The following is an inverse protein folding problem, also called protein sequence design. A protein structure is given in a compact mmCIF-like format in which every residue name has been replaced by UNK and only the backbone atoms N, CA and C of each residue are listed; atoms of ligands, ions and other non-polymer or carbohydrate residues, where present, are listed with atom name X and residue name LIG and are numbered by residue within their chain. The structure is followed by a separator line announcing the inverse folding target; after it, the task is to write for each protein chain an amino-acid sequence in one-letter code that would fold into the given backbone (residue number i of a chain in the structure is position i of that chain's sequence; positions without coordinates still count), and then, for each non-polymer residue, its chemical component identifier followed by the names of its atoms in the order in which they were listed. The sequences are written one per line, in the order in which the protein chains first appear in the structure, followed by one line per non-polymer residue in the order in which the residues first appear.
data_IF_965301727652
#
_entry.id   IF_965301727652
#
_cell.length_a   1.000
_cell.length_b   1.000
_cell.length_c   1.000
_cell.angle_alpha   90.00
_cell.angle_beta   90.00
_cell.angle_gamma   90.00
#
_symmetry.space_group_name_H-M   'P 1'
#
loop_
_entity.id
_entity.type
_entity.pdbx_description
1 polymer ?
#
# COMPACT_ATOMS: atom_id res chain seq x y z
N UNK A 1 -4.37 7.47 5.92
CA UNK A 1 -5.53 6.94 7.15
C UNK A 1 -6.76 6.22 6.74
N UNK A 2 -7.02 6.26 5.60
CA UNK A 2 -8.32 5.00 5.75
C UNK A 2 -8.29 3.88 5.26
N UNK A 3 -6.98 3.85 4.78
CA UNK A 3 -6.60 1.90 5.20
C UNK A 3 -6.48 1.23 6.60
N UNK A 4 -5.72 2.02 7.04
CA UNK A 4 -5.00 1.74 8.48
C UNK A 4 -6.60 1.60 8.78
N UNK A 5 -7.47 2.57 9.55
CA UNK A 5 -8.69 3.17 9.95
C UNK A 5 -9.59 1.67 9.70
N UNK A 6 -9.41 1.24 8.42
CA UNK A 6 -10.06 0.31 7.93
C UNK A 6 -9.94 -1.13 8.33
N UNK A 7 -8.45 -1.53 8.46
CA UNK A 7 -8.17 -2.75 9.57
C UNK A 7 -8.30 -2.51 10.69
N UNK A 8 -8.27 -1.80 11.37
CA UNK A 8 -8.29 -1.28 12.69
C UNK A 8 -9.85 -1.34 13.28
N UNK A 9 -10.62 -0.78 12.40
CA UNK A 9 -12.07 -0.97 12.66
C UNK A 9 -12.43 -2.26 12.82
N UNK A 10 -11.69 -3.20 11.60
CA UNK A 10 -12.38 -4.67 11.23
C UNK A 10 -11.76 -5.03 12.78
N UNK A 11 -10.63 -5.22 13.07
CA UNK A 11 -9.97 -5.85 14.33
C UNK A 11 -10.91 -5.83 15.50
N UNK A 12 -11.45 -4.18 15.76
CA UNK A 12 -12.74 -4.08 16.68
C UNK A 12 -13.59 -5.05 16.63
N UNK A 13 -14.17 -5.20 15.18
CA UNK A 13 -15.67 -5.60 15.16
C UNK A 13 -15.80 -6.96 15.00
N UNK A 14 -14.60 -7.73 14.81
CA UNK A 14 -14.14 -9.39 14.95
C UNK A 14 -14.34 -9.51 16.84
N UNK A 15 -13.74 -8.71 17.18
CA UNK A 15 -14.01 -8.78 18.79
C UNK A 15 -15.57 -8.42 19.37
N UNK A 16 -16.16 -7.86 18.20
CA UNK A 16 -17.53 -7.09 18.70
C UNK A 16 -18.30 -8.12 17.92
N UNK A 17 -18.24 -9.44 17.08
CA UNK A 17 -19.19 -9.83 16.38
C UNK A 17 -20.76 -10.29 16.67
N UNK A 18 -20.87 -10.20 17.96
CA UNK A 18 -22.33 -9.99 18.61
C UNK A 18 -23.36 -8.93 17.91
N UNK A 19 -22.17 -7.49 17.43
CA UNK A 19 -23.58 -6.63 17.31
C UNK A 19 -23.88 -6.96 15.42
N UNK A 20 -25.25 -6.90 15.25
CA UNK A 20 -25.88 -7.46 13.75
C UNK A 20 -26.23 -6.10 12.79
N UNK A 21 -25.48 -5.02 13.39
CA UNK A 21 -26.30 -4.04 12.74
C UNK A 21 -25.00 -2.84 12.85
N UNK A 22 -25.23 -2.32 11.51
CA UNK A 22 -24.08 -0.74 11.42
C UNK A 22 -24.63 0.54 12.43
N UNK A 23 -25.99 0.08 12.60
CA UNK A 23 -26.28 1.33 13.55
C UNK A 23 -25.86 0.90 15.24
N UNK A 24 -26.17 -0.40 15.74
CA UNK A 24 -25.30 -0.98 16.93
C UNK A 24 -24.00 -0.53 16.48
N UNK A 25 -23.28 -0.59 15.45
CA UNK A 25 -21.45 -0.22 15.80
C UNK A 25 -21.21 1.10 15.69
N UNK A 26 -22.14 1.60 15.46
CA UNK A 26 -22.41 3.34 15.39
C UNK A 26 -22.60 3.93 16.93
N UNK A 27 -23.00 3.29 17.72
CA UNK A 27 -23.52 3.42 19.07
C UNK A 27 -22.59 3.17 19.85
N UNK A 28 -21.37 2.14 19.59
CA UNK A 28 -20.90 1.37 20.81
C UNK A 28 -19.26 2.06 19.90
N UNK A 29 -18.75 2.47 18.82
CA UNK A 29 -17.48 2.83 18.43
C UNK A 29 -17.19 4.45 18.02
N UNK A 30 -18.69 4.99 17.98
CA UNK A 30 -18.95 6.80 18.11
C UNK A 30 -18.48 7.11 18.92
N UNK A 31 -18.62 6.50 19.89
CA UNK A 31 -17.87 6.85 21.86
C UNK A 31 -16.27 6.99 21.84
N UNK A 32 -15.47 6.55 20.95
CA UNK A 32 -14.06 6.04 21.19
C UNK A 32 -13.34 7.46 20.67
N UNK A 33 -13.98 8.69 20.39
CA UNK A 33 -13.47 9.80 19.81
C UNK A 33 -12.41 9.22 18.70
N UNK A 34 -11.78 8.18 17.81
CA UNK A 34 -11.00 7.99 17.03
C UNK A 34 -11.74 7.82 15.53
N UNK A 35 -13.22 7.46 15.38
CA UNK A 35 -13.82 6.91 14.32
C UNK A 35 -14.97 8.27 14.55
N UNK A 36 -15.00 8.66 13.10
CA UNK A 36 -15.87 9.15 12.45
C UNK A 36 -17.42 8.18 11.89
N UNK A 37 -18.68 8.85 12.25
CA UNK A 37 -20.06 7.98 11.65
C UNK A 37 -19.91 7.43 10.86
N UNK A 38 -19.20 8.14 9.96
CA UNK A 38 -19.01 7.67 8.25
C UNK A 38 -17.80 6.93 8.15
N UNK A 39 -16.85 6.95 9.19
CA UNK A 39 -15.87 5.71 8.36
C UNK A 39 -16.58 4.53 9.61
N UNK A 40 -17.37 4.52 10.11
CA UNK A 40 -18.23 3.61 10.74
C UNK A 40 -19.01 2.57 9.98
N UNK A 41 -19.96 3.39 8.82
CA UNK A 41 -20.69 3.63 8.14
C UNK A 41 -20.10 2.59 6.80
N UNK A 42 -18.93 3.36 6.40
CA UNK A 42 -17.95 2.57 4.97
C UNK A 42 -17.75 1.42 5.46
N UNK A 43 -17.13 0.84 6.86
CA UNK A 43 -16.73 -0.43 7.19
C UNK A 43 -17.37 -1.32 7.18
N UNK A 44 -18.81 -1.19 7.44
CA UNK A 44 -19.90 -1.92 7.93
C UNK A 44 -20.90 -1.88 7.03
N UNK A 45 -20.70 -1.32 5.37
CA UNK A 45 -21.14 -1.49 4.16
C UNK A 45 -19.82 -2.25 3.45
N UNK A 46 -19.02 -2.25 3.94
CA UNK A 46 -17.80 -2.73 3.07
C UNK A 46 -17.51 -4.67 3.66
N UNK A 47 -17.98 -5.09 4.46
CA UNK A 47 -18.07 -6.04 5.36
C UNK A 47 -19.31 -7.03 4.56
N UNK A 48 -20.15 -6.43 4.93
CA UNK A 48 -21.29 -7.29 3.46
C UNK A 48 -20.45 -7.27 1.94
N UNK A 49 -20.11 -6.62 1.57
CA UNK A 49 -19.41 -6.60 0.35
C UNK A 49 -18.37 -7.55 0.23
N UNK A 50 -17.25 -7.39 1.21
CA UNK A 50 -16.56 -9.22 1.68
C UNK A 50 -16.81 -10.18 1.85
N UNK A 51 -17.73 -10.31 2.84
CA UNK A 51 -18.57 -11.54 2.86
C UNK A 51 -19.19 -12.37 1.53
N UNK A 52 -19.66 -11.49 0.22
CA UNK A 52 -20.16 -12.07 -0.68
C UNK A 52 -18.75 -12.46 -1.57
N UNK A 53 -17.54 -11.39 -1.65
CA UNK A 53 -16.67 -11.54 -2.50
C UNK A 53 -15.42 -12.39 -1.97
N UNK A 54 -15.29 -12.56 -0.39
CA UNK A 54 -14.79 -13.97 -0.14
C UNK A 54 -15.73 -15.20 -0.64
N UNK A 55 -16.20 -15.50 -1.19
CA UNK A 55 -17.39 -16.56 -1.16
C UNK A 55 -16.99 -17.40 -3.09
N UNK A 56 -16.63 -16.30 -3.75
CA UNK A 56 -15.99 -17.14 -5.25
C UNK A 56 -15.28 -16.32 -6.63
N UNK A 57 -15.42 -14.57 -7.12
CA UNK A 57 -15.19 -14.29 -8.01
C UNK A 57 -14.05 -13.39 -8.15
N UNK A 58 -14.03 -12.54 -7.67
CA UNK A 58 -13.09 -11.27 -7.58
C UNK A 58 -11.60 -11.74 -8.44
N UNK A 59 -10.77 -12.85 -8.15
CA UNK A 59 -9.97 -13.43 -8.09
C UNK A 59 -9.86 -13.98 -9.44
N UNK A 60 -10.97 -14.89 -10.24
CA UNK A 60 -11.21 -15.68 -10.62
C UNK A 60 -11.28 -14.28 -12.21
N UNK A 61 -12.06 -13.31 -12.56
CA UNK A 61 -12.11 -12.02 -13.21
C UNK A 61 -10.25 -11.70 -13.53
N UNK A 62 -10.04 -11.07 -12.05
CA UNK A 62 -8.49 -10.67 -12.36
C UNK A 62 -7.70 -11.88 -13.72
N UNK A 63 -7.59 -12.81 -13.43
CA UNK A 63 -6.79 -13.81 -14.19
C UNK A 63 -7.75 -14.23 -15.47
N UNK A 64 -8.76 -14.00 -16.07
CA UNK A 64 -9.50 -13.74 -17.17
C UNK A 64 -8.76 -13.07 -18.14
N UNK A 65 -8.82 -11.59 -17.15
CA UNK A 65 -8.38 -10.35 -18.11
C UNK A 65 -6.58 -10.46 -18.59
N UNK A 66 -5.95 -11.23 -17.51
CA UNK A 66 -4.34 -11.24 -17.57
C UNK A 66 -3.65 -12.08 -18.79
N UNK A 67 -3.25 -11.03 -19.64
CA UNK A 67 -2.15 -11.89 -20.75
C UNK A 67 -1.43 -12.92 -19.92
N UNK A 68 -0.79 -14.03 -21.22
CA UNK A 68 -0.21 -14.79 -20.12
C UNK A 68 1.15 -14.48 -20.09
N UNK A 69 1.66 -13.55 -20.93
CA UNK A 69 3.00 -12.79 -20.29
C UNK A 69 2.88 -11.95 -19.07
N UNK A 70 1.90 -11.28 -18.68
CA UNK A 70 1.66 -10.84 -17.51
C UNK A 70 1.48 -11.94 -16.14
N UNK A 71 0.84 -13.06 -16.93
CA UNK A 71 0.66 -14.42 -15.77
C UNK A 71 2.58 -14.24 -15.66
N UNK A 72 2.75 -15.05 -16.78
CA UNK A 72 4.35 -15.29 -16.45
C UNK A 72 4.79 -14.25 -15.78
N UNK A 73 5.12 -13.20 -15.78
CA UNK A 73 5.90 -12.20 -15.08
C UNK A 73 5.16 -12.47 -13.62
N UNK A 74 4.05 -12.33 -13.35
CA UNK A 74 3.73 -12.40 -11.74
C UNK A 74 4.06 -13.67 -10.93
N UNK A 75 4.14 -15.21 -11.75
CA UNK A 75 4.11 -16.18 -11.35
C UNK A 75 5.55 -15.94 -11.03
N UNK A 76 7.08 -15.23 -12.21
CA UNK A 76 8.54 -15.45 -11.94
C UNK A 76 8.55 -14.58 -10.79
N UNK A 77 8.03 -13.64 -10.31
CA UNK A 77 7.91 -13.03 -9.12
C UNK A 77 8.16 -13.81 -7.77
N UNK A 78 6.79 -14.27 -7.74
CA UNK A 78 5.98 -15.32 -6.78
C UNK A 78 7.62 -16.39 -6.84
N UNK A 79 7.78 -16.91 -7.58
CA UNK A 79 8.62 -18.42 -7.64
C UNK A 79 10.40 -17.57 -6.89
N UNK A 80 10.54 -16.78 -7.99
CA UNK A 80 11.39 -16.01 -7.15
C UNK A 80 11.88 -15.51 -5.74
N UNK A 81 10.84 -14.91 -5.17
CA UNK A 81 10.33 -14.49 -3.74
C UNK A 81 10.29 -16.21 -2.66
N UNK A 82 9.67 -17.06 -3.35
CA UNK A 82 9.86 -18.13 -2.65
C UNK A 82 11.29 -18.74 -2.18
N UNK A 83 11.88 -18.76 -3.95
CA UNK A 83 13.14 -19.14 -3.79
C UNK A 83 14.35 -18.33 -3.08
N UNK A 84 13.92 -17.03 -2.87
CA UNK A 84 14.89 -15.95 -2.83
C UNK A 84 16.01 -15.85 -3.84
N UNK A 85 15.40 -15.82 -4.81
CA UNK A 85 16.68 -15.87 -6.39
C UNK A 85 17.57 -14.74 -6.10
N UNK A 86 17.07 -13.43 -5.78
CA UNK A 86 18.28 -12.85 -5.90
C UNK A 86 19.35 -12.74 -4.84
N UNK A 87 19.01 -13.78 -3.70
CA UNK A 87 20.03 -14.04 -3.02
C UNK A 87 20.92 -14.96 -3.52
N UNK A 88 20.54 -15.56 -4.62
CA UNK A 88 21.11 -16.61 -5.38
C UNK A 88 22.53 -16.05 -5.66
N UNK A 89 21.60 -14.86 -7.10
CA UNK A 89 22.47 -14.44 -7.75
C UNK A 89 23.27 -13.40 -7.02
N UNK A 90 23.80 -12.88 -5.92
CA UNK A 90 24.35 -12.18 -4.82
C UNK A 90 25.78 -13.26 -4.08
N UNK A 91 24.77 -15.20 -4.07
CA UNK A 91 25.76 -15.77 -3.42
C UNK A 91 27.08 -16.24 -4.08
N UNK A 92 26.88 -16.41 -5.49
CA UNK A 92 28.29 -16.19 -6.28
C UNK A 92 29.40 -14.94 -5.87
N UNK A 93 28.97 -14.03 -4.92
CA UNK A 93 30.50 -13.14 -4.85
C UNK A 93 29.96 -12.93 -3.22
N UNK A 94 29.17 -12.88 -2.59
CA UNK A 94 29.71 -12.58 -0.71
C UNK A 94 28.60 -13.01 -0.33
N UNK A 95 28.98 -13.12 1.39
CA UNK A 95 28.03 -13.71 2.35
C UNK A 95 26.62 -13.19 2.57
N UNK A 96 25.64 -13.74 2.63
CA UNK A 96 24.60 -13.23 3.04
C UNK A 96 24.06 -12.30 4.21
N UNK A 97 23.81 -10.65 3.38
CA UNK A 97 23.77 -9.72 4.24
C UNK A 97 21.72 -9.55 4.31
N UNK A 98 21.60 -9.87 5.48
CA UNK A 98 19.96 -9.45 5.07
C UNK A 98 19.37 -7.71 4.63
N UNK A 99 18.62 -8.56 3.94
CA UNK A 99 17.77 -7.11 3.53
C UNK A 99 17.04 -6.31 5.00
N UNK A 100 17.57 -4.84 5.25
CA UNK A 100 17.11 -3.86 5.95
C UNK A 100 16.56 -2.92 5.36
N UNK A 101 15.08 -2.79 5.92
CA UNK A 101 14.43 -1.59 5.27
C UNK A 101 14.60 -0.46 6.65
N UNK A 102 14.99 1.06 5.86
CA UNK A 102 15.17 1.75 6.58
C UNK A 102 14.08 2.91 6.58
N UNK A 103 13.96 3.83 7.66
CA UNK A 103 13.59 5.00 7.47
C UNK A 103 13.53 6.05 6.07
N UNK A 104 12.94 6.32 5.23
CA UNK A 104 13.08 7.12 4.06
C UNK A 104 14.31 8.28 4.32
N UNK A 105 13.49 8.61 5.38
CA UNK A 105 14.83 9.99 5.98
C UNK A 105 15.95 9.87 6.22
N UNK A 106 16.38 8.33 6.48
CA UNK A 106 17.25 7.98 6.97
C UNK A 106 18.52 7.17 5.59
N UNK A 107 18.07 7.48 5.16
CA UNK A 107 18.93 6.73 3.67
C UNK A 107 19.54 7.53 3.31
N UNK A 108 20.95 7.26 2.88
CA UNK A 108 21.89 8.05 2.02
C UNK A 108 21.38 8.69 0.20
N UNK A 109 21.80 9.41 0.30
CA UNK A 109 21.65 10.01 -1.57
C UNK A 109 22.25 8.86 -2.66
N UNK A 110 22.77 8.22 -2.28
CA UNK A 110 22.79 6.80 -3.22
C UNK A 110 21.71 5.91 -2.91
N UNK A 111 21.35 5.75 -1.61
CA UNK A 111 19.93 4.62 -1.60
C UNK A 111 18.74 5.18 -1.73
N UNK A 112 18.70 6.54 -1.84
CA UNK A 112 17.39 7.20 -2.37
C UNK A 112 17.31 7.38 -4.22
N UNK A 113 18.50 7.45 -5.09
CA UNK A 113 18.48 7.72 -6.12
C UNK A 113 18.25 5.64 -6.89
N UNK A 114 19.17 4.91 -6.04
CA UNK A 114 18.67 3.61 -6.33
C UNK A 114 17.32 3.39 -6.18
N UNK A 115 16.69 3.57 -4.87
CA UNK A 115 15.51 3.25 -5.05
C UNK A 115 14.36 3.68 -6.30
N UNK A 116 14.61 5.14 -6.29
CA UNK A 116 14.21 6.11 -7.33
C UNK A 116 14.31 5.29 -8.90
N UNK A 117 16.05 4.76 -9.20
CA UNK A 117 15.84 4.37 -10.58
C UNK A 117 15.49 3.28 -10.52
N UNK A 118 14.94 2.09 -9.30
CA UNK A 118 14.74 0.90 -9.65
C UNK A 118 12.86 1.24 -9.75
N UNK A 119 12.46 1.94 -8.82
CA UNK A 119 10.63 2.24 -9.21
C UNK A 119 10.55 3.01 -10.67
N UNK A 120 11.21 3.96 -10.95
CA UNK A 120 11.52 4.74 -12.33
C UNK A 120 11.40 3.30 -13.57
N UNK A 121 12.32 2.12 -13.40
CA UNK A 121 12.70 0.66 -13.94
C UNK A 121 10.84 0.12 -14.34
N UNK A 122 10.55 -0.56 -12.99
CA UNK A 122 9.36 -0.54 -12.96
C UNK A 122 8.42 -0.13 -13.83
N UNK A 123 8.60 1.32 -13.96
CA UNK A 123 7.40 2.36 -14.46
C UNK A 123 7.53 2.27 -15.55
N UNK A 124 8.65 1.84 -16.44
CA UNK A 124 9.13 2.17 -17.58
C UNK A 124 9.30 0.62 -18.44
N UNK A 125 9.00 -0.30 -17.76
CA UNK A 125 8.79 -1.46 -18.38
C UNK A 125 7.73 -2.32 -18.24
N UNK A 126 7.35 -2.20 -19.62
CA UNK A 126 6.06 -2.89 -20.62
C UNK A 126 5.71 -4.08 -20.69
N UNK A 127 4.63 -4.79 -20.35
CA UNK A 127 4.34 -6.19 -20.48
C UNK A 127 2.65 -5.75 -20.82
N UNK A 128 2.81 -6.01 -22.55
CA UNK A 128 1.50 -6.00 -23.07
C UNK A 128 0.75 -4.72 -22.61
N UNK A 129 1.64 -3.71 -23.35
CA UNK A 129 0.92 -2.64 -23.19
C UNK A 129 0.50 -1.56 -21.08
N UNK A 130 0.89 -2.50 -20.26
CA UNK A 130 0.76 -1.85 -19.07
C UNK A 130 2.09 -1.99 -18.81
N UNK A 131 2.49 -1.12 -16.95
CA UNK A 131 4.23 -1.38 -17.20
C UNK A 131 3.98 -2.29 -15.71
N UNK A 132 5.08 -3.16 -15.50
CA UNK A 132 5.21 -3.70 -14.32
C UNK A 132 5.12 -3.34 -13.11
N UNK A 133 5.15 -2.14 -12.92
CA UNK A 133 4.53 -0.95 -11.81
C UNK A 133 3.08 -1.02 -11.76
N UNK A 134 2.50 -0.59 -13.04
CA UNK A 134 1.03 -1.01 -13.15
C UNK A 134 0.25 -2.10 -12.77
N UNK A 135 0.92 -3.45 -13.19
CA UNK A 135 0.71 -4.67 -13.13
C UNK A 135 0.47 -5.29 -11.89
N UNK A 136 1.74 -4.62 -10.76
CA UNK A 136 1.25 -4.44 -9.32
C UNK A 136 0.36 -3.89 -8.95
N UNK A 137 -0.18 -2.48 -9.31
CA UNK A 137 -1.18 -2.09 -8.61
C UNK A 137 -2.56 -2.87 -8.89
N UNK A 138 -2.57 -3.26 -9.97
CA UNK A 138 -3.55 -4.28 -10.46
C UNK A 138 -3.83 -5.39 -9.46
N UNK A 139 -2.60 -5.85 -9.27
CA UNK A 139 -2.98 -7.03 -8.05
C UNK A 139 -3.55 -6.72 -6.74
N UNK A 140 -3.26 -5.51 -6.59
CA UNK A 140 -3.67 -4.53 -5.23
C UNK A 140 -5.13 -4.12 -5.47
N UNK A 141 -5.44 -3.85 -6.27
CA UNK A 141 -6.84 -3.57 -6.58
C UNK A 141 -7.94 -3.96 -5.91
N UNK A 142 -8.87 -3.08 -5.11
CA UNK A 142 -9.80 -4.02 -4.36
C UNK A 142 -10.55 -4.84 -5.17
N UNK A 143 -11.09 -4.60 -6.31
CA UNK A 143 -11.51 -5.89 -7.15
C UNK A 143 -10.63 -6.92 -7.44
N UNK A 144 -10.24 -7.23 -7.46
CA UNK A 144 -8.26 -7.96 -7.47
C UNK A 144 -8.21 -8.99 -6.27
N UNK A 145 -8.24 -8.19 -5.34
CA UNK A 145 -7.82 -8.74 -3.51
C UNK A 145 -9.13 -8.11 -3.07
N UNK A 146 -10.13 -8.39 -2.75
CA UNK A 146 -10.89 -8.03 -1.79
C UNK A 146 -10.44 -8.09 -0.68
N UNK A 147 -10.12 -9.89 -0.59
CA UNK A 147 -9.48 -10.11 0.67
C UNK A 147 -8.03 -8.84 1.34
N UNK A 148 -7.57 -8.55 0.58
CA UNK A 148 -6.78 -8.05 1.10
C UNK A 148 -6.80 -7.14 1.87
N UNK A 149 -7.85 -6.09 1.83
CA UNK A 149 -8.18 -4.98 2.36
C UNK A 149 -9.56 -5.03 3.82
N UNK A 150 -10.06 -6.26 4.23
CA UNK A 150 -11.13 -6.28 4.56
C UNK A 150 -11.54 -7.32 5.73
N UNK A 151 -10.21 -7.95 6.08
CA UNK A 151 -9.75 -9.41 6.56
C UNK A 151 -9.01 -9.81 7.48
N UNK A 152 -8.94 -11.02 8.23
CA UNK A 152 -7.46 -11.07 8.60
C UNK A 152 -6.10 -11.79 7.85
N UNK A 153 -6.81 -11.49 6.74
CA UNK A 153 -5.23 -11.46 5.77
C UNK A 153 -4.77 -10.31 5.50
N UNK A 154 -5.37 -9.35 5.71
CA UNK A 154 -4.91 -8.01 5.51
C UNK A 154 -3.63 -7.62 5.82
N UNK A 155 -3.13 -8.07 7.03
CA UNK A 155 -1.67 -8.13 7.27
C UNK A 155 -0.75 -8.94 6.42
N UNK A 156 -0.37 -10.37 6.75
CA UNK A 156 0.00 -11.09 5.74
C UNK A 156 0.02 -11.02 4.77
N UNK A 157 -0.84 -10.85 3.96
CA UNK A 157 -1.45 -10.86 2.00
C UNK A 157 -0.39 -9.36 1.65
N UNK A 158 -0.95 -8.25 2.92
CA UNK A 158 -0.03 -7.06 2.45
C UNK A 158 1.79 -7.09 3.01
N UNK A 159 2.21 -8.39 3.78
CA UNK A 159 3.45 -8.93 3.66
C UNK A 159 4.28 -9.22 2.22
N UNK A 160 3.31 -10.19 2.29
CA UNK A 160 3.68 -11.13 0.90
C UNK A 160 3.85 -10.08 -0.19
N UNK A 161 2.62 -9.34 -0.59
CA UNK A 161 2.92 -7.62 -1.40
C UNK A 161 4.10 -7.35 -1.26
N UNK A 162 4.39 -7.04 -0.46
CA UNK A 162 5.43 -6.13 -0.17
C UNK A 162 6.76 -6.58 -0.50
N UNK A 163 7.06 -8.09 -0.32
CA UNK A 163 7.77 -8.56 -0.41
C UNK A 163 8.05 -8.95 -1.86
N UNK A 164 7.18 -9.66 -2.97
CA UNK A 164 7.02 -9.30 -4.10
C UNK A 164 7.62 -7.83 -4.67
N UNK A 165 7.24 -7.08 -4.46
CA UNK A 165 6.96 -5.80 -4.63
C UNK A 165 8.64 -5.71 -4.56
N UNK A 166 9.06 -6.04 -3.53
CA UNK A 166 10.83 -5.50 -3.06
C UNK A 166 11.42 -6.22 -4.16
N UNK A 167 10.98 -7.64 -4.29
CA UNK A 167 12.18 -8.41 -5.19
C UNK A 167 12.08 -7.48 -6.57
N UNK A 168 10.69 -8.06 -7.08
CA UNK A 168 10.53 -6.81 -8.66
C UNK A 168 11.59 -6.09 -8.19
N UNK A 169 11.73 -4.66 -7.71
CA UNK A 169 12.56 -3.38 -7.36
C UNK A 169 14.04 -4.48 -7.67
N UNK A 170 14.55 -5.34 -7.14
CA UNK A 170 15.57 -6.07 -6.95
C UNK A 170 16.24 -6.58 -8.38
N UNK A 171 15.03 -6.68 -8.79
CA UNK A 171 15.55 -7.20 -10.44
C UNK A 171 15.76 -5.89 -11.29
N UNK A 172 15.32 -4.44 -10.99
CA UNK A 172 15.61 -3.66 -11.70
C UNK A 172 17.11 -3.01 -11.06
N UNK A 173 17.28 -2.71 -9.74
CA UNK A 173 18.56 -2.55 -8.85
C UNK A 173 18.88 -2.89 -7.69
N UNK A 174 19.73 -4.18 -7.83
CA UNK A 174 19.83 -5.54 -6.94
C UNK A 174 19.99 -5.35 -5.66
N UNK A 175 20.82 -3.79 -5.57
CA UNK A 175 21.04 -3.47 -4.11
C UNK A 175 20.06 -2.83 -2.94
N UNK A 176 18.81 -2.92 -3.78
CA UNK A 176 17.24 -1.89 -3.01
C UNK A 176 16.84 -2.62 -2.32
N UNK A 177 16.63 -1.89 -0.86
CA UNK A 177 15.40 -2.15 -0.32
C UNK A 177 14.35 -1.52 -0.25
N UNK A 178 13.12 -2.33 0.52
CA UNK A 178 12.19 -0.91 0.61
C UNK A 178 12.20 -0.36 2.04
N UNK A 179 12.14 1.25 1.98
CA UNK A 179 11.63 2.08 2.98
C UNK A 179 10.75 1.53 3.77
N UNK A 180 10.49 2.41 4.72
CA UNK A 180 9.21 3.09 4.93
C UNK A 180 9.44 4.58 6.08
N UNK A 181 7.96 4.72 5.83
CA UNK A 181 7.86 5.92 6.34
C UNK A 181 6.79 6.20 7.70
N UNK A 182 7.76 6.66 8.44
CA UNK A 182 7.42 6.75 10.11
C UNK A 182 6.27 8.04 10.09
N UNK A 183 4.90 7.96 9.72
CA UNK A 183 4.23 9.60 9.48
C UNK A 183 3.96 9.99 11.24
N UNK A 184 4.05 9.19 12.15
CA UNK A 184 4.22 10.08 13.26
C UNK A 184 5.24 10.79 13.69
N UNK A 185 6.01 11.31 13.30
CA UNK A 185 7.37 12.10 12.91
C UNK A 185 6.57 13.22 12.25
N UNK A 186 5.50 13.14 11.00
CA UNK A 186 5.38 14.41 10.70
C UNK A 186 4.04 15.09 11.15
N UNK A 187 3.09 13.92 12.35
CA UNK A 187 1.94 14.22 12.75
C UNK A 187 1.60 16.18 13.71
N UNK A 188 3.16 16.10 14.32
CA UNK A 188 3.61 17.57 14.76
C UNK A 188 3.62 18.67 14.10
N UNK A 189 3.90 18.69 12.67
CA UNK A 189 3.74 19.55 11.71
C UNK A 189 2.07 20.66 11.99
N UNK A 190 2.48 21.65 11.53
CA UNK A 190 1.40 22.88 11.92
C UNK A 190 0.25 22.18 10.22
N UNK A 191 0.82 21.80 9.17
CA UNK A 191 0.25 21.52 7.71
C UNK A 191 1.13 19.68 7.68
N UNK A 192 0.75 18.85 7.27
CA UNK A 192 1.25 17.39 6.73
C UNK A 192 2.36 17.69 5.41
N UNK A 193 1.74 18.62 4.22
CA UNK A 193 2.28 19.12 3.34
C UNK A 193 3.39 19.40 3.45
N UNK A 194 3.71 20.06 4.53
CA UNK A 194 5.33 20.92 4.70
C UNK A 194 6.59 20.12 5.20
N UNK A 195 5.99 18.25 5.31
CA UNK A 195 7.15 17.12 5.83
C UNK A 195 7.70 17.36 4.51
N UNK A 196 9.43 16.70 4.88
CA UNK A 196 10.46 16.69 4.15
C UNK A 196 10.05 15.39 3.22
N UNK A 197 9.19 14.69 3.12
CA UNK A 197 8.82 13.84 2.10
C UNK A 197 8.47 14.10 0.74
N UNK A 198 7.99 15.76 0.76
CA UNK A 198 7.19 16.53 -0.29
C UNK A 198 8.35 17.28 -0.60
N UNK A 199 9.59 16.78 -0.84
CA UNK A 199 10.69 17.85 -1.67
C UNK A 199 11.06 17.18 -2.79
N UNK A 200 11.56 17.35 -3.54
CA UNK A 200 12.07 17.23 -4.63
C UNK A 200 12.93 15.50 -4.60
N UNK A 201 13.85 15.99 -3.61
CA UNK A 201 14.90 15.12 -2.56
C UNK A 201 14.25 13.49 -2.99
N UNK A 202 13.10 13.71 -2.14
CA UNK A 202 12.15 12.62 -1.59
C UNK A 202 11.32 11.88 -2.72
N UNK A 203 10.05 12.25 -2.10
CA UNK A 203 8.91 11.68 -3.17
C UNK A 203 8.19 13.05 -4.88
N UNK A 204 8.96 14.34 -4.44
CA UNK A 204 8.62 15.50 -4.93
C UNK A 204 6.78 15.77 -4.71
N UNK A 205 6.55 17.00 -4.90
CA UNK A 205 5.74 18.01 -4.29
C UNK A 205 4.02 16.92 -3.98
N UNK A 206 3.84 17.48 -2.49
CA UNK A 206 2.76 16.94 -1.90
C UNK A 206 1.55 16.99 -2.27
N UNK A 207 1.56 18.36 -3.05
CA UNK A 207 -0.35 18.53 -3.73
C UNK A 207 -0.38 19.13 -5.21
N UNK A 208 -1.27 18.56 -5.73
CA UNK A 208 -1.63 18.70 -7.31
C UNK A 208 -0.97 17.95 -7.74
N UNK A 209 -0.62 18.01 -8.94
CA UNK A 209 0.07 17.48 -10.16
C UNK A 209 1.50 16.86 -10.00
N UNK A 210 1.98 16.39 -9.73
CA UNK A 210 3.20 15.55 -9.01
C UNK A 210 4.45 16.17 -10.60
N UNK A 211 5.03 17.51 -10.47
CA UNK A 211 5.92 17.84 -11.03
C UNK A 211 7.08 17.65 -11.22
N UNK A 212 7.71 17.65 -9.88
CA UNK A 212 8.98 17.45 -9.21
C UNK A 212 9.36 16.52 -8.72
N UNK A 213 10.72 15.95 -8.15
CA UNK A 213 11.18 15.13 -7.73
C UNK A 213 11.12 13.81 -8.52
N UNK A 214 11.72 12.60 -7.90
CA UNK A 214 11.99 11.20 -9.25
C UNK A 214 11.08 10.58 -9.09
N UNK A 215 9.23 11.08 -9.36
CA UNK A 215 8.37 10.74 -9.64
C UNK A 215 7.83 11.33 -10.15
N UNK A 216 7.96 12.69 -10.86
CA UNK A 216 7.28 13.80 -11.60
C UNK A 216 6.76 12.95 -13.01
N UNK A 217 5.51 13.44 -13.31
CA UNK A 217 4.99 12.97 -14.33
C UNK A 217 4.64 11.70 -14.29
N UNK A 218 5.00 10.87 -13.68
CA UNK A 218 4.24 9.63 -13.34
C UNK A 218 2.94 9.32 -13.95
N UNK A 219 2.31 8.49 -14.86
CA UNK A 219 0.83 8.35 -15.18
C UNK A 219 0.46 7.46 -14.50
N UNK A 220 -0.95 7.51 -13.71
CA UNK A 220 -1.62 6.59 -12.73
C UNK A 220 -2.59 5.57 -13.55
N UNK A 221 -2.71 5.53 -14.65
CA UNK A 221 -3.26 4.92 -15.33
C UNK A 221 -3.04 3.56 -15.74
N UNK A 222 -4.10 2.89 -14.83
CA UNK A 222 -4.80 1.48 -14.92
C UNK A 222 -6.43 1.67 -14.47
N UNK A 223 -6.78 1.26 -15.68
CA UNK A 223 -8.77 1.72 -16.00
C UNK A 223 -9.20 1.04 -14.55
N UNK A 224 -9.19 2.41 -13.78
CA UNK A 224 -10.11 2.48 -12.54
C UNK A 224 -11.51 2.52 -12.41
N UNK A 225 -12.15 1.59 -12.44
CA UNK A 225 -13.87 1.41 -12.79
C UNK A 225 -14.47 2.29 -12.33
N UNK A 226 -14.08 3.12 -11.16
CA UNK A 226 -14.70 3.81 -10.04
C UNK A 226 -14.03 5.77 -10.63
N UNK A 227 -13.69 5.68 -10.85
CA UNK A 227 -12.83 7.11 -11.25
C UNK A 227 -13.38 7.69 -12.68
N UNK A 228 -14.27 8.57 -12.30
CA UNK A 228 -14.94 9.85 -13.34
C UNK A 228 -14.31 10.60 -14.31
N UNK A 229 -13.10 10.50 -13.41
CA UNK A 229 -11.88 11.35 -13.81
C UNK A 229 -11.05 10.93 -14.50
N UNK A 230 -10.29 10.71 -15.95
CA UNK A 230 -9.25 10.36 -16.47
C UNK A 230 -7.74 10.64 -16.07
N UNK A 231 -7.64 10.47 -14.64
CA UNK A 231 -6.32 10.75 -14.04
C UNK A 231 -5.48 9.88 -14.73
N UNK A 232 -4.87 10.82 -15.48
CA UNK A 232 -3.60 10.14 -16.71
C UNK A 232 -2.45 10.31 -15.49
N UNK A 233 -2.48 11.52 -14.89
CA UNK A 233 -0.78 12.19 -13.96
C UNK A 233 -0.96 11.61 -12.27
N UNK A 234 0.08 11.84 -11.54
CA UNK A 234 -0.09 11.32 -10.77
C UNK A 234 -0.25 12.57 -9.76
N UNK A 235 -1.45 12.53 -8.82
CA UNK A 235 -1.65 13.51 -8.30
C UNK A 235 -2.03 13.63 -6.80
N UNK A 236 -1.44 14.56 -5.90
CA UNK A 236 -1.65 14.34 -4.29
C UNK A 236 -2.18 15.23 -3.88
N UNK A 237 -2.71 15.04 -3.11
CA UNK A 237 -3.67 15.96 -1.59
C UNK A 237 -3.02 16.14 -0.41
N UNK A 238 -2.05 16.53 -0.28
CA UNK A 238 -1.51 15.74 1.67
C UNK A 238 -2.26 17.08 2.53
N UNK A 239 -2.35 16.41 3.69
CA UNK A 239 -2.82 17.49 4.49
C UNK A 239 -4.59 17.07 4.46
N UNK A 240 -4.70 16.96 3.33
CA UNK A 240 -6.32 15.91 3.65
C UNK A 240 -7.51 17.27 3.74
N UNK A 241 -8.62 16.81 4.00
CA UNK A 241 -9.81 17.89 4.86
C UNK A 241 -9.31 17.74 5.62
N UNK A 242 -9.88 19.01 6.86
CA UNK A 242 -9.98 19.36 7.92
C UNK A 242 -9.73 18.29 9.37
N UNK A 243 -10.58 17.54 8.68
CA UNK A 243 -10.70 16.03 9.72
C UNK A 243 -9.47 15.13 9.65
N UNK A 244 -8.98 15.14 8.49
CA UNK A 244 -7.99 13.70 8.20
C UNK A 244 -6.75 14.57 9.24
N UNK A 245 -5.79 13.34 9.70
CA UNK A 245 -4.34 13.63 10.45
C UNK A 245 -3.46 12.25 10.02
N UNK A 246 -2.83 12.75 10.44
CA UNK A 246 -1.48 11.34 10.75
C UNK A 246 -1.44 10.80 11.67
N UNK A 247 -1.24 9.52 11.81
CA UNK A 247 -1.34 8.86 12.71
C UNK A 247 -0.54 9.08 14.43
N UNK A 248 -0.71 9.29 15.32
CA UNK A 248 0.23 9.83 16.43
C UNK A 248 0.94 8.42 17.11
N UNK A 249 2.28 9.02 17.57
CA UNK A 249 2.49 7.94 18.82
C UNK A 249 1.84 7.18 20.28
N UNK A 250 0.52 7.85 20.15
CA UNK A 250 -0.77 7.67 21.17
C UNK A 250 -1.29 6.17 20.33
N UNK A 251 -1.64 6.82 19.50
CA UNK A 251 -2.36 5.91 18.55
C UNK A 251 -1.62 4.44 18.30
N UNK A 252 -0.24 4.31 17.84
CA UNK A 252 0.81 3.35 17.52
C UNK A 252 0.82 2.41 18.91
N UNK A 253 0.88 3.53 20.24
CA UNK A 253 0.99 2.50 21.44
C UNK A 253 -0.21 1.87 21.73
N UNK A 254 -1.30 2.23 21.56
CA UNK A 254 -2.53 1.68 21.57
C UNK A 254 -3.03 0.63 21.20
N UNK A 255 -2.31 1.05 19.94
CA UNK A 255 -2.55 -0.59 18.90
C UNK A 255 -1.72 -1.35 19.34
N UNK A 256 -0.24 -1.40 19.63
CA UNK A 256 0.45 -2.47 20.39
C UNK A 256 0.26 -2.88 21.67
N UNK A 257 -0.21 -2.14 22.32
CA UNK A 257 -0.92 -1.93 24.06
C UNK A 257 -1.77 -3.37 23.55
N UNK A 258 -2.72 -3.54 22.88
CA UNK A 258 -3.89 -4.67 22.96
C UNK A 258 -3.26 -6.29 22.79
N UNK A 259 -4.07 -6.94 24.10
CA UNK A 259 -3.67 -8.03 24.84
C UNK A 259 -4.81 -9.00 23.56
N UNK A 260 -6.19 -8.55 22.93
CA UNK A 260 -6.64 -9.52 22.14
C UNK A 260 -6.38 -9.13 20.76
N UNK A 261 -6.89 -9.99 19.74
CA UNK A 261 -7.02 -9.61 18.47
C UNK A 261 -8.03 -10.84 17.95
#
# INVERSE_FOLDING_TARGET
MLRLLLTFLWLILISQSKLDSCAQWIKQLGDLDFFTESQIRMVCMHQKEWIKDRDEEAGKKFLEVTTDNQLKYLRHVEQCTRQNCVREARRKKRAPTKSIRKEIRMMSASELSDLAAAMNGLKNRQIDNITAWDLHTLVHYPDSAPGAHWGPAFLPWHREFLRQFEIALQTEVPSVTLPYWDSTLDQGLPNEADSVLWTDELLGNGNGYVKTGPFANWDTNVFMPLSQIPVKKLYRSTGGREQDRLMTPRDANWITSRKNF
#
